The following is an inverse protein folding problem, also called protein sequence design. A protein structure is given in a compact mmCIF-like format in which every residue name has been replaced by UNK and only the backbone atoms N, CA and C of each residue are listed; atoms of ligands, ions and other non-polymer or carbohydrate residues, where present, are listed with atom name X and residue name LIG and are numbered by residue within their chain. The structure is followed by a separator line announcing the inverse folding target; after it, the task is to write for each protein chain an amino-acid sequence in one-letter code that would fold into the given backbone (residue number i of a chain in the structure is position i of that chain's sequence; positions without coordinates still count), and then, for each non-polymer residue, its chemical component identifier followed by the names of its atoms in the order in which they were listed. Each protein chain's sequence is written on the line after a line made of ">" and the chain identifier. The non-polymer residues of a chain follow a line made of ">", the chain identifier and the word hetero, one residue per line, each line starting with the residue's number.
data_IF_390987276803
#
_entry.id   IF_390987276803
#
_cell.length_a   1.000
_cell.length_b   1.000
_cell.length_c   1.000
_cell.angle_alpha   90.00
_cell.angle_beta   90.00
_cell.angle_gamma   90.00
#
_symmetry.space_group_name_H-M   'P 1'
#
loop_
_entity.id
_entity.type
_entity.pdbx_description
1 polymer ?
#
# COMPACT_ATOMS: atom_id res chain seq x y z
N UNK A 1 -6.53 -11.93 8.48
CA UNK A 1 -5.14 -12.10 7.84
C UNK A 1 -4.26 -11.48 7.32
N UNK A 2 -3.10 -11.31 7.64
CA UNK A 2 -2.27 -9.95 6.99
C UNK A 2 -1.52 -10.26 5.97
N UNK A 3 -2.19 -11.49 4.91
CA UNK A 3 -0.71 -11.78 3.59
C UNK A 3 -0.59 -10.44 2.82
N UNK A 4 -1.05 -9.59 2.47
CA UNK A 4 -0.79 -8.57 1.75
C UNK A 4 0.25 -7.40 2.31
N UNK A 5 0.64 -7.50 3.64
CA UNK A 5 1.87 -6.92 4.46
C UNK A 5 2.85 -7.06 4.03
N UNK A 6 4.12 -5.81 3.73
CA UNK A 6 5.17 -6.31 3.00
C UNK A 6 4.97 -6.60 1.45
N UNK A 7 3.51 -6.85 0.87
CA UNK A 7 3.73 -7.04 -0.58
C UNK A 7 4.11 -5.40 -1.33
N UNK A 8 4.72 -5.23 -2.28
CA UNK A 8 5.26 -4.14 -2.88
C UNK A 8 3.81 -3.40 -4.06
N UNK A 9 3.92 -2.27 -3.58
CA UNK A 9 2.88 -1.76 -4.66
C UNK A 9 3.53 -0.41 -5.65
N UNK A 10 3.02 -0.42 -6.62
CA UNK A 10 3.12 1.09 -7.45
C UNK A 10 2.33 1.95 -7.89
N UNK A 11 1.51 2.95 -7.71
CA UNK A 11 0.88 3.69 -7.51
C UNK A 11 1.31 5.14 -8.46
N UNK A 12 1.00 4.95 -9.72
CA UNK A 12 1.85 5.64 -10.46
C UNK A 12 3.17 5.48 -10.90
N UNK A 13 3.97 6.89 -10.68
CA UNK A 13 5.63 6.62 -10.82
C UNK A 13 5.79 6.29 -9.33
N UNK A 14 5.14 5.85 -8.18
CA UNK A 14 5.43 6.11 -7.06
C UNK A 14 6.06 4.37 -6.85
N UNK A 15 6.55 4.25 -5.97
CA UNK A 15 6.05 2.80 -5.10
C UNK A 15 6.28 2.72 -3.86
N UNK A 16 6.19 1.05 -3.02
CA UNK A 16 6.09 1.38 -1.63
C UNK A 16 5.25 -0.17 -1.66
N UNK A 17 4.92 0.14 -0.37
CA UNK A 17 4.70 -1.41 0.16
C UNK A 17 3.75 -1.18 1.39
N UNK A 18 2.73 -2.41 1.36
CA UNK A 18 1.73 -2.80 2.28
C UNK A 18 2.21 -2.71 3.61
N UNK A 19 2.02 -1.26 4.73
CA UNK A 19 2.39 -1.42 6.04
C UNK A 19 1.55 -2.00 7.11
N UNK A 20 0.37 -1.60 7.03
CA UNK A 20 -0.93 -1.77 7.65
C UNK A 20 -2.35 -1.92 7.17
N UNK A 21 -2.91 -2.81 8.05
CA UNK A 21 -4.53 -2.99 7.38
C UNK A 21 -5.24 -2.46 8.18
N UNK A 22 -5.59 -1.39 7.84
CA UNK A 22 -6.84 -0.62 8.51
C UNK A 22 -7.92 -0.86 8.14
N UNK A 23 -8.91 -0.96 9.18
CA UNK A 23 -10.86 -1.48 9.00
C UNK A 23 -10.78 -1.99 7.19
N UNK A 24 -11.55 -1.27 6.54
CA UNK A 24 -11.28 -1.62 5.14
C UNK A 24 -10.62 -1.70 4.09
N UNK A 25 -9.33 -1.12 4.42
CA UNK A 25 -8.35 -1.08 3.75
C UNK A 25 -6.54 -1.39 4.05
N UNK A 26 -5.98 -0.60 3.19
CA UNK A 26 -4.71 -0.89 3.40
C UNK A 26 -3.62 0.63 3.54
N UNK A 27 -2.34 0.32 4.64
CA UNK A 27 -1.53 2.01 4.59
C UNK A 27 -0.32 1.50 3.83
N UNK A 28 -0.74 2.46 2.65
CA UNK A 28 0.80 2.26 1.39
C UNK A 28 1.80 2.79 2.25
N UNK A 29 3.27 2.70 2.45
CA UNK A 29 4.32 4.21 2.89
C UNK A 29 5.02 3.30 1.54
N UNK A 30 5.28 4.59 0.43
CA UNK A 30 6.05 4.95 0.01
C UNK A 30 7.83 4.94 -0.11
N UNK A 31 8.54 3.87 -1.27
CA UNK A 31 10.15 4.07 -0.61
C UNK A 31 10.53 5.64 -0.93
N UNK A 32 11.43 5.94 0.06
CA UNK A 32 12.11 7.46 -0.59
C UNK A 32 11.70 8.59 -0.33
N UNK A 33 10.19 8.29 0.09
CA UNK A 33 9.64 9.38 0.46
C UNK A 33 8.96 9.66 2.17
N UNK A 34 9.70 10.72 2.68
CA UNK A 34 9.52 10.90 4.14
C UNK A 34 7.75 10.95 4.49
N UNK A 35 7.28 10.27 5.09
CA UNK A 35 5.72 10.49 5.50
C UNK A 35 4.96 10.30 4.21
N UNK A 36 5.44 9.72 3.28
CA UNK A 36 4.93 9.28 2.03
C UNK A 36 3.90 7.72 2.41
N UNK A 37 3.00 8.04 2.89
CA UNK A 37 2.17 7.31 3.31
C UNK A 37 0.57 7.69 2.29
N UNK A 38 -0.27 6.37 1.97
CA UNK A 38 -1.77 7.02 2.07
C UNK A 38 -2.33 5.34 2.12
N UNK A 39 -3.39 5.92 2.11
CA UNK A 39 -4.57 4.40 2.08
C UNK A 39 -5.55 4.31 1.32
N UNK A 40 -5.01 2.95 1.15
CA UNK A 40 -5.94 2.42 -0.46
C UNK A 40 -6.96 1.25 0.12
N UNK A 41 -8.48 1.90 -0.04
CA UNK A 41 -9.24 1.05 0.04
C UNK A 41 -9.33 -0.24 -0.88
N UNK A 42 -9.45 -1.71 0.69
CA UNK A 42 -9.33 -3.05 0.03
C UNK A 42 -9.75 -3.39 -1.63
N UNK A 43 -10.82 -2.87 -2.11
CA UNK A 43 -11.18 -3.49 -3.48
C UNK A 43 -10.21 -2.63 -3.97
N UNK A 44 -9.40 -1.81 -4.01
CA UNK A 44 -8.94 -1.17 -5.04
C UNK A 44 -7.07 -1.62 -5.07
N UNK A 45 -6.63 -2.34 -3.62
CA UNK A 45 -5.18 -2.36 -3.79
C UNK A 45 -4.88 -3.44 -4.67
N UNK A 46 -5.81 -4.44 -5.39
CA UNK A 46 -5.15 -5.04 -6.49
C UNK A 46 -4.84 -4.56 -7.78
N UNK A 47 -5.41 -3.40 -7.89
CA UNK A 47 -5.03 -3.32 -8.99
C UNK A 47 -3.69 -1.83 -9.08
N UNK A 48 -3.32 -2.26 -7.43
CA UNK A 48 -1.71 -1.48 -7.63
C UNK A 48 -0.71 -2.53 -7.37
N UNK A 49 -1.23 -3.99 -7.10
CA UNK A 49 0.14 -4.72 -6.28
C UNK A 49 0.93 -5.10 -7.40
N UNK A 50 2.24 -4.86 -7.33
CA UNK A 50 2.82 -5.47 -8.06
C UNK A 50 3.27 -7.40 -8.51
#
# INVERSE_FOLDING_TARGET
>A
MAELIGREVKIGDKEGEITNVLGIGYEVTFFNIADGRVFIDARDIYDYLV
#
